data_IF_813714399104
#
_entry.id   IF_813714399104
#
_cell.length_a   1.000
_cell.length_b   1.000
_cell.length_c   1.000
_cell.angle_alpha   90.00
_cell.angle_beta   90.00
_cell.angle_gamma   90.00
#
_symmetry.space_group_name_H-M   'P 1'
#
loop_
_entity.id
_entity.type
_entity.pdbx_description
1 polymer ?
#
# COMPACT_ATOMS: atom_id res chain seq x y z
N UNK A 1 11.56 -0.15 20.21
CA UNK A 1 11.26 1.18 20.32
C UNK A 1 10.26 1.49 21.67
N UNK A 2 9.52 0.79 21.89
CA UNK A 2 8.52 1.34 23.41
C UNK A 2 9.43 0.87 24.49
N UNK A 3 9.99 -0.11 24.79
CA UNK A 3 10.46 -0.77 26.15
C UNK A 3 11.97 -0.11 26.22
N UNK A 4 13.13 -0.09 24.99
CA UNK A 4 14.04 0.64 24.90
C UNK A 4 14.10 2.13 24.51
N UNK A 5 13.41 2.90 24.10
CA UNK A 5 13.42 4.06 24.15
C UNK A 5 12.02 4.98 24.49
N UNK A 6 11.27 4.38 25.24
CA UNK A 6 10.14 5.03 25.94
C UNK A 6 9.12 5.43 25.33
N UNK A 7 9.06 4.90 23.92
CA UNK A 7 7.84 5.48 22.79
C UNK A 7 6.56 5.29 23.34
N UNK A 8 5.86 6.00 23.09
CA UNK A 8 4.40 5.50 22.76
C UNK A 8 3.66 5.17 21.24
N UNK A 9 3.64 4.06 21.23
CA UNK A 9 2.54 3.48 20.16
C UNK A 9 1.48 3.74 19.67
N UNK A 10 0.60 3.69 18.74
CA UNK A 10 -1.15 3.73 18.19
C UNK A 10 -0.78 2.90 17.41
N UNK A 11 -1.32 1.95 16.78
CA UNK A 11 -1.83 1.23 15.74
C UNK A 11 -3.45 1.88 14.94
N UNK A 12 -3.55 1.38 14.31
CA UNK A 12 -4.74 1.60 13.07
C UNK A 12 -5.04 0.79 12.18
N UNK A 13 -5.83 -0.34 12.17
CA UNK A 13 -5.81 -1.22 11.32
C UNK A 13 -7.13 -0.93 10.50
N UNK A 14 -7.34 -1.09 9.23
CA UNK A 14 -8.10 -0.18 7.93
C UNK A 14 -8.97 -1.15 7.80
N UNK A 15 -8.66 -2.84 8.46
CA UNK A 15 -10.44 -3.68 8.56
C UNK A 15 -10.07 -4.36 9.69
N UNK A 16 -10.80 -5.47 9.84
CA UNK A 16 -10.84 -6.57 10.70
C UNK A 16 -10.48 -7.56 10.26
N UNK A 17 -10.18 -8.18 9.00
CA UNK A 17 -9.54 -9.08 8.49
C UNK A 17 -11.16 -10.05 8.36
N UNK A 18 -11.79 -9.70 8.19
CA UNK A 18 -13.00 -10.14 8.06
C UNK A 18 -13.19 -11.74 7.34
N UNK A 19 -12.23 -11.30 6.11
CA UNK A 19 -12.58 -12.54 4.51
C UNK A 19 -11.29 -13.37 4.33
N UNK A 20 -10.77 -13.47 5.77
CA UNK A 20 -9.63 -14.34 6.00
C UNK A 20 -10.19 -15.60 6.12
N UNK A 21 -9.28 -16.48 6.19
CA UNK A 21 -9.32 -18.22 6.61
C UNK A 21 -9.64 -17.48 8.07
N UNK A 22 -10.23 -18.56 8.54
CA UNK A 22 -10.74 -19.18 10.42
C UNK A 22 -10.25 -20.60 10.68
N UNK A 23 -8.95 -20.96 11.05
CA UNK A 23 -8.41 -21.78 11.69
C UNK A 23 -9.14 -22.69 13.13
N UNK A 24 -9.66 -21.61 13.73
CA UNK A 24 -9.88 -21.77 15.27
C UNK A 24 -11.71 -22.87 15.28
N UNK A 25 -12.42 -21.98 14.38
CA UNK A 25 -13.80 -21.76 14.45
C UNK A 25 -14.48 -22.05 12.47
N UNK A 26 -16.05 -21.66 13.18
CA UNK A 26 -16.61 -21.66 12.03
C UNK A 26 -17.36 -20.06 11.93
N UNK A 27 -16.70 -18.84 12.63
CA UNK A 27 -16.93 -17.92 12.50
C UNK A 27 -16.57 -16.65 11.30
N UNK A 28 -17.38 -16.37 10.36
CA UNK A 28 -16.74 -15.64 9.25
C UNK A 28 -17.64 -14.02 9.31
N UNK A 29 -17.14 -13.33 8.38
CA UNK A 29 -17.47 -11.98 7.77
C UNK A 29 -17.50 -11.30 9.40
N UNK A 30 -18.52 -10.68 10.00
CA UNK A 30 -18.63 -9.85 11.20
C UNK A 30 -18.30 -10.66 12.31
N UNK A 31 -18.64 -11.87 12.53
CA UNK A 31 -18.46 -12.79 13.86
C UNK A 31 -17.21 -12.75 13.92
N UNK A 32 -16.47 -12.86 12.69
CA UNK A 32 -14.83 -13.28 12.60
C UNK A 32 -13.72 -11.66 12.92
N UNK A 33 -14.37 -10.74 12.69
CA UNK A 33 -14.07 -9.66 12.44
C UNK A 33 -14.04 -9.19 14.38
N UNK A 34 -15.28 -9.44 14.29
CA UNK A 34 -15.21 -8.90 15.81
C UNK A 34 -14.06 -10.17 16.83
N UNK A 35 -13.99 -11.41 16.20
CA UNK A 35 -12.88 -12.01 16.90
C UNK A 35 -11.45 -11.90 16.88
N UNK A 36 -11.52 -10.98 15.79
CA UNK A 36 -10.05 -10.65 15.42
C UNK A 36 -9.53 -9.37 15.86
N UNK A 37 -11.03 -8.56 16.06
CA UNK A 37 -10.49 -7.48 16.70
C UNK A 37 -9.87 -7.65 18.55
N UNK A 38 -10.63 -8.35 18.97
CA UNK A 38 -10.41 -9.23 20.33
C UNK A 38 -9.15 -9.53 20.47
N UNK A 39 -8.19 -10.86 18.86
CA UNK A 39 -7.12 -10.92 18.88
C UNK A 39 -6.46 -9.88 19.25
N UNK A 40 -6.28 -8.95 17.67
CA UNK A 40 -5.32 -7.99 18.18
C UNK A 40 -5.25 -7.02 19.03
N UNK A 41 -6.14 -6.73 19.53
CA UNK A 41 -6.18 -6.41 20.93
C UNK A 41 -5.36 -6.43 22.19
N UNK A 42 -5.62 -8.15 22.20
CA UNK A 42 -4.96 -9.09 23.08
C UNK A 42 -3.29 -8.89 22.92
N UNK A 43 -2.91 -9.51 21.43
CA UNK A 43 -1.35 -9.32 20.97
C UNK A 43 -0.99 -8.08 20.94
N UNK A 44 -1.68 -6.74 21.14
CA UNK A 44 -0.92 -5.83 21.27
C UNK A 44 -0.49 -5.19 22.65
N UNK A 45 -1.71 -5.38 23.79
CA UNK A 45 -1.71 -5.13 25.41
C UNK A 45 -0.69 -6.24 25.40
N UNK A 46 -0.31 -7.03 25.17
CA UNK A 46 1.38 -8.35 25.47
C UNK A 46 2.22 -7.58 25.26
N UNK A 47 2.36 -6.68 24.76
CA UNK A 47 4.05 -5.65 24.64
C UNK A 47 3.49 -4.33 24.50
N UNK A 48 2.19 -3.98 25.60
CA UNK A 48 2.10 -2.52 25.71
C UNK A 48 1.70 -1.47 24.85
N UNK A 49 1.01 -1.85 24.24
CA UNK A 49 -0.01 -1.46 23.08
C UNK A 49 -1.26 -1.26 23.47
N UNK A 50 -1.71 -0.01 24.03
CA UNK A 50 -3.17 -0.01 24.30
C UNK A 50 -4.08 1.08 23.29
N UNK A 51 -3.43 1.50 22.53
CA UNK A 51 -4.40 2.56 21.59
C UNK A 51 -4.16 2.10 20.50
N UNK A 52 -5.70 1.46 19.59
CA UNK A 52 -5.30 0.72 18.90
C UNK A 52 -6.72 0.54 17.93
N UNK A 53 -6.76 1.44 17.31
CA UNK A 53 -8.64 1.72 16.53
C UNK A 53 -8.70 0.80 15.11
N UNK A 54 -10.09 0.46 14.66
CA UNK A 54 -10.37 -0.29 13.94
C UNK A 54 -11.16 0.21 12.61
N UNK A 55 -10.88 0.86 11.59
CA UNK A 55 -11.22 1.39 10.81
C UNK A 55 -12.66 0.53 10.49
N UNK A 56 -13.54 0.73 9.74
CA UNK A 56 -14.65 0.61 9.00
C UNK A 56 -14.89 -0.53 7.78
N UNK A 57 -13.45 -0.83 7.23
CA UNK A 57 -13.14 -1.21 6.10
C UNK A 57 -13.70 -2.98 5.98
N UNK A 58 -13.88 -3.35 4.93
CA UNK A 58 -14.16 -4.66 4.88
C UNK A 58 -12.97 -5.45 3.96
N UNK A 59 -11.87 -6.76 4.95
CA UNK A 59 -10.82 -7.15 3.88
C UNK A 59 -11.53 -7.52 2.63
N UNK A 60 -10.30 -7.18 1.72
CA UNK A 60 -11.00 -7.74 0.31
C UNK A 60 -9.97 -8.77 -0.30
N UNK A 61 -10.48 -9.70 -1.11
CA UNK A 61 -9.41 -10.48 -1.61
C UNK A 61 -9.05 -10.31 -3.40
N UNK A 62 -7.71 -10.45 -3.34
CA UNK A 62 -7.19 -10.34 -5.17
C UNK A 62 -5.56 -9.50 -4.98
N UNK A 63 -5.55 -8.21 -5.76
CA UNK A 63 -4.23 -7.61 -6.06
C UNK A 63 -4.49 -6.49 -6.68
N UNK A 64 -5.68 -5.73 -6.69
CA UNK A 64 -5.93 -4.40 -7.03
C UNK A 64 -6.31 -3.67 -5.46
N UNK A 65 -5.34 -3.04 -5.67
CA UNK A 65 -5.36 -1.71 -4.64
C UNK A 65 -6.22 -0.35 -5.10
N UNK A 66 -6.79 -0.53 -5.82
CA UNK A 66 -7.88 0.96 -6.50
C UNK A 66 -9.22 0.22 -5.64
N UNK A 67 -9.43 -1.50 -5.53
CA UNK A 67 -10.57 -2.20 -5.29
C UNK A 67 -10.74 -1.94 -4.02
N UNK A 68 -9.60 -2.49 -3.29
CA UNK A 68 -9.32 -2.38 -1.74
C UNK A 68 -9.77 -0.39 -1.08
N UNK A 69 -9.17 0.69 -1.70
CA UNK A 69 -9.81 1.72 -1.29
C UNK A 69 -11.09 2.00 -1.99
N UNK A 70 -11.75 1.39 -3.25
CA UNK A 70 -12.79 1.74 -3.40
C UNK A 70 -13.89 1.14 -2.14
N UNK A 71 -13.63 -0.20 -2.05
CA UNK A 71 -14.53 -1.10 -1.02
C UNK A 71 -14.75 -0.53 0.68
N UNK A 72 -13.29 0.18 1.03
CA UNK A 72 -13.55 0.84 2.22
C UNK A 72 -13.88 2.13 2.34
N UNK A 73 -13.98 2.53 0.83
CA UNK A 73 -14.63 4.31 1.21
C UNK A 73 -13.73 4.94 1.60
N UNK A 74 -12.48 5.29 -0.05
CA UNK A 74 -10.86 5.91 0.45
C UNK A 74 -11.51 7.29 1.22
N UNK A 75 -11.91 8.04 0.91
CA UNK A 75 -12.46 8.73 1.77
C UNK A 75 -12.77 9.25 3.30
N UNK A 76 -13.77 8.38 3.68
CA UNK A 76 -14.18 7.96 4.83
C UNK A 76 -12.92 7.51 5.34
N UNK A 77 -12.41 6.28 5.16
CA UNK A 77 -11.19 5.75 5.41
C UNK A 77 -9.87 7.13 5.88
N UNK A 78 -9.89 7.67 5.10
CA UNK A 78 -8.57 8.80 5.02
C UNK A 78 -9.16 10.08 6.32
N UNK A 79 -10.39 10.10 5.97
CA UNK A 79 -11.15 11.20 7.22
C UNK A 79 -10.41 10.63 8.42
N UNK A 80 -10.96 9.35 9.19
CA UNK A 80 -10.90 9.19 10.16
C UNK A 80 -9.15 8.72 10.15
N UNK A 81 -8.32 8.17 9.48
CA UNK A 81 -6.82 8.08 9.51
C UNK A 81 -6.12 9.70 10.49
N UNK A 82 -6.73 10.81 9.07
CA UNK A 82 -6.41 12.33 9.95
C UNK A 82 -7.00 12.70 11.17
N UNK A 83 -7.88 12.33 11.51
CA UNK A 83 -8.81 12.51 12.51
C UNK A 83 -7.26 11.48 13.59
N UNK A 84 -7.22 10.54 13.42
CA UNK A 84 -6.45 9.94 14.82
C UNK A 84 -4.81 10.62 14.48
N UNK A 85 -4.49 10.90 13.74
CA UNK A 85 -2.98 11.32 13.13
C UNK A 85 -3.27 12.96 14.03
N UNK A 86 -4.31 13.63 14.67
CA UNK A 86 -4.22 14.71 14.59
C UNK A 86 -5.16 14.67 16.22
N UNK A 87 -5.75 13.80 16.74
CA UNK A 87 -5.33 13.32 18.30
C UNK A 87 -4.23 12.54 18.73
N UNK A 88 -3.35 11.80 17.88
CA UNK A 88 -2.52 11.20 18.49
C UNK A 88 -0.82 11.46 18.54
N UNK A 89 -1.35 12.78 17.83
CA UNK A 89 0.07 13.53 16.97
C UNK A 89 1.22 12.72 16.89
N UNK A 90 1.65 11.72 16.07
CA UNK A 90 2.58 11.09 16.10
C UNK A 90 3.95 11.79 15.26
N UNK A 91 5.05 11.10 15.82
CA UNK A 91 6.32 11.57 15.41
C UNK A 91 6.56 11.09 14.11
N UNK A 92 6.75 9.93 13.93
CA UNK A 92 6.80 9.10 13.03
C UNK A 92 5.87 8.02 12.86
N UNK A 93 5.56 7.83 11.08
CA UNK A 93 4.33 6.53 10.83
C UNK A 93 5.17 5.53 10.66
N UNK A 94 4.83 4.52 10.63
CA UNK A 94 5.33 3.01 10.09
C UNK A 94 4.16 2.29 9.27
N UNK A 95 4.04 2.36 8.12
CA UNK A 95 3.02 1.25 7.37
C UNK A 95 3.23 0.54 6.50
N UNK A 96 2.28 -0.09 5.56
CA UNK A 96 2.38 -1.31 4.33
C UNK A 96 3.23 -0.17 3.28
N UNK A 97 4.04 -0.91 2.11
CA UNK A 97 4.30 -0.19 1.11
C UNK A 97 3.32 0.62 0.09
N UNK A 98 3.18 1.26 -0.36
CA UNK A 98 2.42 1.45 -1.29
C UNK A 98 3.11 1.53 -2.77
N UNK A 99 2.97 0.21 -3.00
CA UNK A 99 3.59 -0.43 -4.36
C UNK A 99 3.50 -1.84 -4.51
N UNK A 100 2.91 -2.03 -5.59
CA UNK A 100 2.92 -3.27 -5.94
C UNK A 100 4.00 -4.70 -6.43
N UNK A 101 3.60 -5.23 -5.59
CA UNK A 101 5.15 -6.59 -5.53
C UNK A 101 3.85 -7.63 -5.63
N UNK A 102 4.57 -8.78 -6.99
CA UNK A 102 3.33 -9.88 -7.10
C UNK A 102 3.62 -11.10 -6.47
N UNK A 103 2.82 -11.42 -6.22
CA UNK A 103 2.31 -12.95 -5.23
C UNK A 103 2.87 -12.50 -3.95
N UNK A 104 3.52 -11.22 -3.61
CA UNK A 104 3.61 -10.97 -1.71
C UNK A 104 2.80 -9.25 -1.53
N UNK A 105 2.76 -8.05 -0.86
CA UNK A 105 2.19 -7.66 0.02
C UNK A 105 1.19 -7.57 -1.05
N UNK A 106 0.30 -7.96 -0.39
CA UNK A 106 -1.02 -7.96 -0.50
C UNK A 106 -1.72 -6.47 -0.75
N UNK A 107 -3.36 -6.65 -1.67
CA UNK A 107 -3.95 -4.88 -1.73
C UNK A 107 -4.24 -4.18 -0.99
N UNK A 108 -4.49 -4.87 0.27
CA UNK A 108 -5.01 -4.19 1.60
C UNK A 108 -4.15 -3.24 2.09
N UNK A 109 -2.79 -4.03 2.36
CA UNK A 109 -1.57 -3.62 2.54
C UNK A 109 -1.32 -2.54 1.69
N UNK A 110 -1.29 -2.88 0.65
CA UNK A 110 -1.32 -1.31 -0.48
C UNK A 110 -1.76 -0.57 0.12
N UNK A 111 -3.14 -0.88 0.19
CA UNK A 111 -4.34 0.74 0.31
C UNK A 111 -3.98 1.44 1.45
N UNK A 112 -3.58 0.43 2.64
CA UNK A 112 -3.53 1.02 3.89
C UNK A 112 -2.37 1.86 3.97
N UNK A 113 -0.96 1.25 3.08
CA UNK A 113 0.24 2.44 2.55
C UNK A 113 -0.04 3.97 1.74
N UNK A 114 -0.84 3.69 1.15
CA UNK A 114 -1.86 4.79 0.52
C UNK A 114 -2.53 6.14 1.52
N UNK A 115 -3.41 5.45 1.94
CA UNK A 115 -4.28 5.90 2.94
C UNK A 115 -3.34 6.55 3.81
N UNK A 116 -1.98 6.35 4.47
CA UNK A 116 -1.29 6.98 5.61
C UNK A 116 -0.25 7.59 5.20
N UNK A 117 -0.13 7.18 3.74
CA UNK A 117 0.67 8.52 2.96
C UNK A 117 0.14 10.03 2.97
N UNK A 118 -1.29 9.70 2.34
CA UNK A 118 -2.08 10.79 2.29
C UNK A 118 -2.31 11.48 3.85
N UNK A 119 -2.46 10.45 4.19
CA UNK A 119 -2.64 11.12 5.70
C UNK A 119 -1.56 11.90 6.69
N UNK A 120 -0.87 11.88 5.94
CA UNK A 120 1.01 12.44 6.69
C UNK A 120 0.71 13.43 5.67
N UNK A 121 0.30 13.56 4.75
CA UNK A 121 0.93 14.71 3.85
C UNK A 121 -0.77 15.64 4.11
N UNK A 122 -1.81 15.50 4.93
CA UNK A 122 -2.87 16.04 4.84
C UNK A 122 -3.43 16.47 6.39
N UNK A 123 -2.58 15.49 7.98
CA UNK A 123 -3.26 15.92 8.62
C UNK A 123 -2.68 17.51 9.14
N UNK A 124 -2.16 17.99 8.84
CA UNK A 124 -1.57 19.68 8.89
C UNK A 124 -2.14 20.39 7.91
N UNK A 125 -2.94 20.18 7.07
CA UNK A 125 -3.72 20.78 6.17
C UNK A 125 -5.29 21.53 6.31
N UNK A 126 -5.38 22.25 6.79
CA UNK A 126 -6.36 22.88 7.70
C UNK A 126 -8.16 22.89 6.93
N UNK A 127 -7.74 22.44 5.60
CA UNK A 127 -8.43 22.46 4.23
C UNK A 127 -8.97 21.40 4.38
N UNK A 128 -8.21 19.82 4.98
CA UNK A 128 -8.00 19.10 4.81
C UNK A 128 -9.33 18.18 6.19
N UNK A 129 -10.35 17.82 5.87
CA UNK A 129 -11.38 17.25 6.81
C UNK A 129 -11.60 18.89 7.77
N UNK A 130 -11.68 20.13 7.10
CA UNK A 130 -12.17 21.70 7.71
C UNK A 130 -13.36 20.90 9.11
N UNK A 131 -14.51 20.45 8.85
CA UNK A 131 -14.89 20.01 10.39
C UNK A 131 -14.27 19.32 11.23
N UNK A 132 -13.52 18.63 11.16
CA UNK A 132 -12.02 18.43 12.40
C UNK A 132 -11.87 19.20 13.03
N UNK A 133 -11.44 20.45 12.25
CA UNK A 133 -10.71 21.56 12.89
C UNK A 133 -11.84 22.69 13.56
N UNK A 134 -12.49 22.45 13.28
CA UNK A 134 -14.28 23.63 13.85
C UNK A 134 -13.98 23.20 15.51
N UNK A 135 -13.66 24.28 15.69
CA UNK A 135 -13.64 24.64 17.67
C UNK A 135 -15.18 24.26 18.15
N UNK A 136 -15.53 23.24 19.08
CA UNK A 136 -16.59 22.92 19.77
C UNK A 136 -17.31 24.58 20.43
N UNK A 137 -18.44 24.77 19.71
CA UNK A 137 -19.33 25.75 20.13
C UNK A 137 -19.39 26.55 21.95
N UNK A 138 -19.62 25.23 22.44
CA UNK A 138 -19.71 25.49 24.04
C UNK A 138 -18.99 23.95 24.48
N UNK A 139 -17.64 23.53 24.37
CA UNK A 139 -17.24 22.46 24.61
C UNK A 139 -17.46 22.23 26.46
N UNK A 140 -18.02 22.65 27.06
CA UNK A 140 -18.34 22.32 28.39
C UNK A 140 -19.86 22.35 28.81
N UNK A 141 -20.45 22.44 27.52
CA UNK A 141 -22.48 22.25 27.27
C UNK A 141 -22.55 21.00 26.67
N UNK A 142 -23.87 20.96 26.57
CA UNK A 142 -24.70 20.23 25.46
C UNK A 142 -25.32 20.17 24.35
N UNK A 143 -24.79 19.91 23.39
CA UNK A 143 -24.90 20.32 21.94
C UNK A 143 -24.36 20.72 21.55
N UNK A 144 -22.74 20.45 21.57
CA UNK A 144 -21.38 20.51 20.37
C UNK A 144 -21.70 20.18 19.40
N UNK A 145 -21.22 20.85 18.24
CA UNK A 145 -20.91 20.69 16.88
C UNK A 145 -19.01 20.80 16.84
N UNK A 146 -18.81 20.28 15.91
CA UNK A 146 -16.77 20.45 15.60
C UNK A 146 -16.31 19.55 16.85
N UNK A 147 -15.56 18.85 15.86
CA UNK A 147 -14.08 18.31 16.79
C UNK A 147 -13.33 18.91 17.60
N UNK A 148 -13.07 20.24 17.03
CA UNK A 148 -12.09 20.67 18.23
C UNK A 148 -10.33 20.27 17.79
N UNK A 149 -10.09 19.66 17.00
CA UNK A 149 -8.81 19.06 17.13
C UNK A 149 -7.80 19.73 16.04
N UNK A 150 -6.31 19.73 16.57
CA UNK A 150 -5.28 20.95 16.33
C UNK A 150 -4.59 19.70 15.23
N UNK A 151 -4.42 20.70 14.40
CA UNK A 151 -3.67 20.62 12.75
C UNK A 151 -2.28 19.76 13.57
N UNK A 152 -1.50 18.56 12.78
CA UNK A 152 -0.61 18.14 13.49
C UNK A 152 0.44 17.55 12.11
N UNK A 153 1.80 17.86 11.98
CA UNK A 153 2.40 17.21 10.88
C UNK A 153 3.32 16.08 11.56
N UNK A 154 3.01 14.89 11.12
CA UNK A 154 3.80 13.85 11.34
C UNK A 154 5.52 14.62 10.94
N UNK A 155 6.39 13.71 11.51
CA UNK A 155 8.14 14.21 11.30
C UNK A 155 8.38 13.67 10.43
N UNK A 156 8.34 11.94 10.35
CA UNK A 156 8.71 11.21 9.22
C UNK A 156 7.66 10.07 9.00
N UNK A 157 7.79 9.22 7.83
CA UNK A 157 7.05 8.04 7.38
C UNK A 157 7.91 7.16 6.91
N UNK A 158 7.66 5.74 7.13
CA UNK A 158 8.61 4.72 6.41
C UNK A 158 7.47 3.49 6.62
N UNK A 159 8.04 2.73 5.37
CA UNK A 159 7.02 1.74 4.95
C UNK A 159 7.59 0.27 5.20
N UNK A 160 6.91 -0.79 4.98
CA UNK A 160 7.33 -2.50 5.45
C UNK A 160 6.46 -3.24 4.38
N UNK A 161 7.31 -4.00 4.07
CA UNK A 161 6.68 -5.26 3.35
C UNK A 161 6.56 -6.92 4.31
N UNK A 162 5.53 -7.72 3.15
CA UNK A 162 5.28 -9.16 4.19
C UNK A 162 6.43 -9.45 2.87
N UNK A 163 7.18 -8.96 1.78
CA UNK A 163 7.71 -9.61 0.67
C UNK A 163 8.61 -10.92 1.17
N UNK A 164 8.86 -11.77 0.65
CA UNK A 164 9.56 -13.00 1.24
C UNK A 164 10.96 -12.53 0.56
N UNK A 165 10.95 -12.31 -1.00
CA UNK A 165 12.26 -11.76 -1.80
C UNK A 165 13.13 -10.39 -1.00
N UNK A 166 14.01 -10.48 -0.73
CA UNK A 166 14.49 -8.85 0.45
C UNK A 166 15.42 -7.87 -0.57
N UNK A 167 15.97 -8.33 -1.37
CA UNK A 167 17.04 -7.79 -2.40
C UNK A 167 17.04 -6.46 -2.26
N UNK A 168 15.88 -5.70 -2.51
CA UNK A 168 15.08 -4.73 -3.02
C UNK A 168 15.23 -3.57 -1.77
N UNK A 169 14.95 -4.55 -0.39
CA UNK A 169 14.65 -3.47 0.61
C UNK A 169 16.09 -2.92 1.05
N UNK A 170 16.96 -3.67 0.93
CA UNK A 170 18.78 -3.88 1.49
C UNK A 170 18.97 -2.15 0.83
N UNK A 171 19.53 -1.61 2.33
CA UNK A 171 20.00 -0.06 1.85
C UNK A 171 18.85 1.00 1.99
N UNK A 172 17.70 0.58 1.92
CA UNK A 172 16.15 1.53 1.97
C UNK A 172 15.79 1.94 2.76
N UNK A 173 16.18 1.11 3.94
CA UNK A 173 15.74 1.93 5.55
C UNK A 173 16.34 1.58 6.43
N UNK A 174 16.33 1.83 7.90
CA UNK A 174 16.83 0.81 9.12
C UNK A 174 16.20 -0.66 8.73
N UNK A 175 17.14 -0.87 9.30
CA UNK A 175 16.73 -2.45 9.90
C UNK A 175 16.82 -2.89 11.22
N UNK A 176 15.91 -3.40 11.81
CA UNK A 176 15.67 -3.84 13.40
C UNK A 176 15.96 -4.82 13.47
N UNK A 177 17.26 -5.27 14.18
CA UNK A 177 17.54 -6.95 14.99
C UNK A 177 15.91 -7.63 15.85
N UNK A 178 15.56 -8.63 15.04
CA UNK A 178 14.94 -9.48 16.18
C UNK A 178 15.98 -10.16 17.56
N UNK A 179 16.70 -10.63 16.85
CA UNK A 179 17.48 -11.37 17.97
C UNK A 179 18.17 -10.48 19.26
N UNK A 180 17.96 -9.06 18.42
CA UNK A 180 18.14 -8.21 19.87
C UNK A 180 18.01 -8.44 21.11
N UNK A 181 18.28 -8.16 22.52
CA UNK A 181 17.43 -8.13 23.61
C UNK A 181 16.78 -7.10 24.13
N UNK A 182 15.12 -7.70 24.58
CA UNK A 182 14.62 -6.53 25.35
C UNK A 182 14.79 -6.16 27.12
N UNK A 183 15.21 -5.24 26.56
CA UNK A 183 15.99 -4.89 28.36
C UNK A 183 15.20 -5.07 29.59
N UNK A 184 13.64 -4.77 29.32
CA UNK A 184 12.72 -5.10 30.15
C UNK A 184 12.68 -6.73 30.42
N UNK A 185 12.13 -7.14 29.61
CA UNK A 185 12.08 -9.07 29.27
C UNK A 185 12.96 -9.56 29.34
N UNK A 186 14.23 -8.88 29.10
CA UNK A 186 15.69 -10.03 29.12
C UNK A 186 15.51 -11.54 28.33
N UNK A 187 14.51 -11.18 27.37
CA UNK A 187 14.11 -11.73 26.22
C UNK A 187 14.44 -11.70 24.54
N UNK A 188 14.86 -12.34 23.63
CA UNK A 188 15.16 -11.60 22.53
C UNK A 188 13.80 -11.11 21.72
N UNK A 189 13.72 -9.68 21.09
CA UNK A 189 12.67 -9.58 20.53
C UNK A 189 12.28 -10.39 19.48
N UNK A 190 12.16 -11.74 18.94
CA UNK A 190 11.72 -12.66 18.04
C UNK A 190 10.87 -13.13 19.07
N UNK A 191 11.45 -13.53 20.51
CA UNK A 191 10.57 -14.28 21.47
C UNK A 191 9.17 -13.52 21.65
N UNK A 192 9.43 -11.92 21.89
CA UNK A 192 8.29 -11.68 21.86
C UNK A 192 7.46 -11.23 21.12
N UNK A 193 7.40 -11.43 19.81
CA UNK A 193 6.81 -11.17 18.71
C UNK A 193 5.89 -12.35 18.36
N UNK A 194 7.07 -13.76 18.70
CA UNK A 194 6.32 -15.11 18.97
C UNK A 194 5.47 -15.23 20.10
N UNK A 195 5.87 -14.45 21.41
CA UNK A 195 4.50 -14.59 22.19
C UNK A 195 3.29 -13.56 21.87
N UNK A 196 3.61 -12.62 21.21
CA UNK A 196 2.34 -12.00 20.38
C UNK A 196 1.38 -12.87 19.50
N UNK A 197 2.13 -13.12 18.51
CA UNK A 197 1.18 -13.98 17.69
C UNK A 197 0.83 -15.29 18.17
N UNK A 198 1.08 -15.81 19.40
CA UNK A 198 -0.16 -16.76 20.01
C UNK A 198 -1.36 -16.26 20.51
N UNK A 199 -1.84 -15.02 20.49
CA UNK A 199 -2.80 -14.69 20.27
C UNK A 199 -4.05 -14.49 19.16
N UNK A 200 -3.41 -14.59 17.85
CA UNK A 200 -4.12 -14.94 16.77
C UNK A 200 -4.32 -16.33 16.71
N UNK A 201 -5.31 -16.70 17.03
CA UNK A 201 -5.31 -18.28 17.26
C UNK A 201 -6.19 -18.43 16.09
N UNK A 202 -7.42 -17.69 15.74
CA UNK A 202 -8.40 -17.76 14.35
C UNK A 202 -6.87 -17.45 12.76
N UNK A 203 -5.52 -17.11 12.88
CA UNK A 203 -4.73 -16.47 11.89
C UNK A 203 -4.01 -18.00 11.89
N UNK A 204 -3.95 -19.35 12.34
CA UNK A 204 -3.34 -20.67 12.31
C UNK A 204 -2.50 -21.54 11.10
N UNK A 205 -1.60 -19.72 10.71
CA UNK A 205 -1.76 -20.45 8.57
C UNK A 205 0.10 -20.38 8.86
N UNK A 206 0.76 -20.79 9.85
CA UNK A 206 2.31 -21.09 10.05
C UNK A 206 2.22 -22.03 10.91
N UNK A 207 3.07 -23.14 10.53
CA UNK A 207 3.85 -24.01 11.38
C UNK A 207 4.95 -23.38 12.60
N UNK A 208 5.01 -24.00 13.72
CA UNK A 208 6.63 -23.14 14.45
C UNK A 208 7.50 -22.97 13.80
N UNK A 209 8.09 -24.29 12.58
CA UNK A 209 8.98 -23.65 12.19
C UNK A 209 8.89 -21.75 11.11
N UNK A 210 7.80 -22.12 10.71
CA UNK A 210 7.39 -20.78 9.76
C UNK A 210 7.29 -19.71 10.68
N UNK A 211 6.96 -19.83 11.72
CA UNK A 211 6.62 -18.82 13.02
C UNK A 211 8.16 -18.33 13.28
N UNK A 212 8.87 -19.29 13.59
CA UNK A 212 10.35 -19.07 13.91
C UNK A 212 11.15 -18.29 13.29
N UNK A 213 10.82 -18.44 11.52
CA UNK A 213 11.78 -18.27 10.50
C UNK A 213 11.08 -16.80 10.35
N UNK A 214 9.63 -16.77 10.18
CA UNK A 214 9.19 -14.84 10.49
C UNK A 214 9.57 -14.13 11.24
N UNK A 215 9.88 -15.02 12.75
CA UNK A 215 10.08 -13.53 14.12
C UNK A 215 11.51 -13.61 14.09
N UNK A 216 12.17 -14.76 13.74
CA UNK A 216 13.59 -14.06 13.74
C UNK A 216 14.15 -13.37 12.81
N UNK A 217 13.25 -13.12 11.44
CA UNK A 217 13.82 -12.57 10.43
C UNK A 217 13.92 -10.56 11.22
N UNK A 218 14.93 -10.13 10.39
CA UNK A 218 14.94 -8.67 10.46
C UNK A 218 13.93 -7.84 10.32
N UNK A 219 13.28 -6.66 10.74
CA UNK A 219 11.74 -5.72 10.73
C UNK A 219 12.91 -5.08 9.49
N UNK A 220 12.82 -5.16 8.08
CA UNK A 220 13.30 -3.99 7.40
C UNK A 220 12.52 -2.97 7.04
N UNK A 221 12.41 -1.77 7.32
CA UNK A 221 11.96 -0.78 6.69
C UNK A 221 12.38 -0.08 5.69
N UNK A 222 11.86 0.74 4.65
CA UNK A 222 11.83 1.63 3.94
C UNK A 222 11.81 2.70 3.89
N UNK A 223 12.75 4.05 4.02
CA UNK A 223 12.49 5.42 3.95
C UNK A 223 11.13 5.81 3.26
N UNK A 224 10.40 6.56 3.74
CA UNK A 224 9.31 7.40 3.49
C UNK A 224 9.51 8.66 2.85
N UNK A 225 9.75 9.77 3.90
CA UNK A 225 9.98 11.10 4.12
C UNK A 225 10.04 11.26 5.34
N UNK A 226 11.07 12.47 5.12
CA UNK A 226 11.48 13.18 6.32
C UNK A 226 11.45 14.43 6.10
N UNK A 227 11.07 15.30 7.03
CA UNK A 227 10.49 17.09 7.69
C UNK A 227 11.84 17.41 8.36
N UNK A 228 11.91 16.41 9.06
CA UNK A 228 13.39 17.15 10.24
C UNK A 228 14.91 16.72 9.69
N UNK A 229 15.39 15.78 8.28
CA UNK A 229 15.78 15.62 7.77
C UNK A 229 16.87 13.95 8.10
N UNK A 230 18.07 13.54 8.54
CA UNK A 230 18.37 12.43 8.54
C UNK A 230 18.51 12.12 7.14
N UNK A 231 19.29 10.21 7.51
CA UNK A 231 19.39 9.55 6.12
C UNK A 231 18.01 8.68 6.15
N UNK A 232 18.10 8.28 4.82
CA UNK A 232 17.76 7.10 4.63
C UNK A 232 17.58 5.57 6.06
N UNK A 233 19.10 5.79 6.07
CA UNK A 233 19.01 4.20 6.99
C UNK A 233 19.55 4.39 8.29
N UNK A 234 18.72 5.87 8.60
CA UNK A 234 19.37 6.30 10.15
C UNK A 234 18.30 5.67 11.09
N UNK A 235 18.12 5.53 12.42
CA UNK A 235 17.62 5.66 13.49
C UNK A 235 16.04 6.23 12.50
N UNK A 236 15.16 5.70 13.27
CA UNK A 236 13.48 6.80 12.64
C UNK A 236 13.40 7.86 13.75
N UNK A 237 14.34 7.56 14.81
CA UNK A 237 13.84 8.92 15.36
C UNK A 237 15.00 10.02 14.90
N UNK A 238 16.15 9.60 14.45
CA UNK A 238 17.10 10.50 14.38
C UNK A 238 16.39 12.10 13.49
N UNK A 239 16.89 13.23 13.85
CA UNK A 239 16.41 14.35 14.05
C UNK A 239 15.27 15.00 14.26
N UNK A 240 14.64 13.94 15.33
CA UNK A 240 13.08 14.31 15.69
C UNK A 240 13.22 14.73 17.47
N UNK A 241 12.68 16.35 17.61
CA UNK A 241 12.41 16.89 18.44
C UNK A 241 11.10 17.07 19.28
N UNK A 242 11.01 17.65 20.57
CA UNK A 242 9.67 17.54 21.07
C UNK A 242 8.96 18.76 20.20
N UNK A 243 9.54 19.69 19.34
CA UNK A 243 8.94 20.74 18.63
C UNK A 243 7.98 20.67 17.39
N UNK A 244 6.75 20.88 17.53
CA UNK A 244 6.06 20.95 16.65
C UNK A 244 6.74 21.03 15.11
N UNK A 245 6.79 20.90 14.04
CA UNK A 245 6.88 21.22 12.94
C UNK A 245 6.08 21.89 12.03
N UNK A 246 6.99 23.33 10.78
CA UNK A 246 5.72 24.14 10.12
C UNK A 246 5.20 22.76 8.92
N UNK A 247 3.70 23.01 8.74
CA UNK A 247 2.76 22.10 7.56
C UNK A 247 4.22 22.18 6.00
N UNK A 248 4.15 21.31 5.76
CA UNK A 248 5.31 21.15 4.65
C UNK A 248 4.05 20.61 3.59
N UNK A 249 3.98 21.22 2.44
CA UNK A 249 2.78 20.96 1.29
C UNK A 249 3.97 19.53 0.16
N UNK A 250 2.88 18.67 0.19
CA UNK A 250 3.37 17.74 -0.66
C UNK A 250 3.54 18.38 -2.19
N UNK A 251 4.04 17.72 -3.22
CA UNK A 251 4.06 18.58 -4.16
C UNK A 251 3.12 18.26 -5.22
N UNK A 252 1.84 16.95 -4.88
CA UNK A 252 0.37 17.42 -5.08
C UNK A 252 0.54 16.68 -6.87
N UNK A 253 -0.53 16.19 -7.66
CA UNK A 253 -0.42 15.51 -8.62
C UNK A 253 -0.25 17.13 -9.99
N UNK A 254 0.67 16.55 -10.92
CA UNK A 254 1.59 17.34 -11.81
C UNK A 254 1.16 16.80 -12.82
N UNK A 255 0.22 17.31 -14.21
CA UNK A 255 0.09 16.45 -15.14
C UNK A 255 1.17 16.76 -15.87
N UNK A 256 1.13 15.07 -16.64
CA UNK A 256 2.74 14.78 -17.76
C UNK A 256 2.58 15.94 -18.92
N UNK A 257 3.26 15.88 -19.57
CA UNK A 257 3.51 16.93 -20.76
C UNK A 257 2.38 16.35 -21.55
N UNK A 258 2.20 17.26 -22.32
CA UNK A 258 0.46 17.26 -23.57
C UNK A 258 1.44 16.44 -24.71
N UNK A 259 0.68 15.19 -24.97
CA UNK A 259 1.16 15.04 -25.70
C UNK A 259 0.03 13.11 -25.87
N UNK A 260 0.58 12.11 -27.18
CA UNK A 260 0.01 11.02 -27.47
C UNK A 260 0.91 9.93 -26.88
N UNK A 261 0.30 9.24 -25.75
CA UNK A 261 1.19 8.17 -25.08
C UNK A 261 0.27 6.90 -24.87
N UNK A 262 1.12 5.89 -24.74
CA UNK A 262 1.11 4.54 -24.12
C UNK A 262 1.19 3.94 -22.76
N UNK A 263 0.57 3.78 -21.51
CA UNK A 263 0.71 3.49 -20.76
C UNK A 263 0.17 2.01 -19.78
N UNK A 264 0.38 1.21 -18.77
CA UNK A 264 -0.37 0.71 -18.14
C UNK A 264 -1.16 1.70 -17.23
N UNK A 265 -2.44 0.96 -17.45
CA UNK A 265 -3.61 1.39 -16.86
C UNK A 265 -3.61 0.88 -15.13
N UNK A 266 -4.90 1.31 -14.63
CA UNK A 266 -4.88 0.47 -13.33
C UNK A 266 -3.62 1.19 -12.04
N UNK A 267 -3.50 0.25 -11.58
CA UNK A 267 -2.49 0.47 -10.20
C UNK A 267 -1.41 0.85 -10.88
N UNK A 268 -1.15 0.44 -11.97
CA UNK A 268 0.63 1.14 -12.53
C UNK A 268 0.38 2.61 -12.69
N UNK A 269 -0.74 3.03 -13.43
CA UNK A 269 -1.15 3.98 -14.03
C UNK A 269 -0.94 5.06 -12.45
N UNK A 270 -2.00 4.44 -11.37
CA UNK A 270 -2.35 5.14 -10.23
C UNK A 270 -0.61 5.61 -10.00
N UNK A 271 0.17 4.33 -9.44
CA UNK A 271 1.22 4.47 -8.70
C UNK A 271 2.35 5.56 -9.27
N UNK A 272 2.54 5.57 -10.76
CA UNK A 272 3.10 6.03 -11.46
C UNK A 272 2.90 8.12 -11.22
N UNK A 273 1.49 8.39 -10.58
CA UNK A 273 1.06 9.25 -10.39
C UNK A 273 1.27 9.89 -9.01
N UNK A 274 0.93 8.37 -8.34
CA UNK A 274 0.97 8.72 -6.82
C UNK A 274 2.28 8.98 -5.91
N UNK A 275 3.24 8.29 -6.50
CA UNK A 275 5.00 8.70 -6.32
C UNK A 275 5.33 9.93 -6.28
N UNK A 276 5.31 10.57 -7.04
CA UNK A 276 5.69 11.99 -6.89
C UNK A 276 4.52 12.98 -6.71
N UNK A 277 3.47 12.46 -6.81
CA UNK A 277 2.72 13.61 -6.56
C UNK A 277 3.06 13.83 -4.36
N UNK A 278 3.44 12.17 -4.26
CA UNK A 278 3.69 12.58 -2.78
C UNK A 278 5.04 12.34 -2.47
N UNK A 279 5.76 13.07 -3.15
CA UNK A 279 7.28 13.54 -2.77
C UNK A 279 7.98 11.80 -2.71
N UNK A 280 7.55 10.83 -3.02
CA UNK A 280 8.25 9.38 -2.87
C UNK A 280 8.75 8.57 -4.30
N UNK A 281 9.06 9.23 -5.24
CA UNK A 281 9.41 8.72 -6.39
C UNK A 281 10.41 7.44 -6.26
N UNK A 282 10.84 7.36 -5.19
CA UNK A 282 12.21 6.63 -4.89
C UNK A 282 11.70 5.14 -4.74
N UNK A 283 10.29 5.13 -4.31
CA UNK A 283 9.82 4.04 -4.52
C UNK A 283 9.06 3.17 -5.33
N UNK A 284 9.65 3.83 -6.71
CA UNK A 284 9.95 2.86 -7.99
C UNK A 284 10.93 2.04 -7.98
N UNK A 285 10.70 1.17 -7.07
CA UNK A 285 11.74 0.09 -6.97
C UNK A 285 11.37 -1.14 -7.94
N UNK A 286 10.61 -1.27 -8.77
CA UNK A 286 10.68 -2.23 -10.05
C UNK A 286 9.57 -2.17 -10.98
N UNK A 287 10.30 -2.95 -12.06
CA UNK A 287 9.22 -2.92 -13.34
C UNK A 287 8.19 -3.67 -12.94
N UNK A 288 6.87 -3.13 -13.58
CA UNK A 288 5.38 -3.60 -13.31
C UNK A 288 5.65 -5.17 -13.67
N UNK A 289 5.22 -5.90 -12.62
CA UNK A 289 5.04 -7.16 -12.55
C UNK A 289 3.32 -7.72 -12.27
N UNK A 290 2.90 -8.99 -12.90
CA UNK A 290 1.89 -9.39 -12.25
C UNK A 290 2.05 -11.35 -12.49
N UNK A 291 1.02 -11.81 -11.90
CA UNK A 291 1.15 -13.13 -11.95
C UNK A 291 -0.31 -13.70 -12.41
N UNK A 292 0.13 -14.94 -13.10
CA UNK A 292 -1.65 -15.46 -13.88
C UNK A 292 -1.10 -16.91 -13.80
N UNK A 293 -2.23 -18.07 -13.34
CA UNK A 293 -1.91 -19.67 -13.74
C UNK A 293 -2.38 -20.33 -15.06
N UNK A 294 -1.43 -21.20 -15.15
CA UNK A 294 -1.60 -21.76 -16.55
C UNK A 294 -2.72 -21.72 -17.07
N UNK A 295 -3.30 -21.33 -18.37
CA UNK A 295 -4.57 -21.60 -18.99
C UNK A 295 -6.02 -20.69 -18.50
N UNK A 296 -5.66 -19.68 -17.00
CA UNK A 296 -6.22 -18.64 -16.68
C UNK A 296 -6.04 -17.43 -16.76
N UNK A 297 -6.69 -16.55 -17.17
CA UNK A 297 -6.90 -15.18 -17.75
C UNK A 297 -6.43 -14.21 -16.99
N UNK A 298 -5.41 -13.57 -17.70
CA UNK A 298 -4.98 -11.95 -16.79
C UNK A 298 -5.42 -10.77 -17.60
N UNK A 299 -6.43 -10.06 -16.78
CA UNK A 299 -6.15 -8.54 -16.94
C UNK A 299 -5.26 -7.64 -17.09
N UNK A 300 -5.14 -7.24 -18.29
CA UNK A 300 -3.84 -5.85 -18.20
C UNK A 300 -4.62 -4.79 -19.04
N UNK A 301 -4.93 -3.77 -17.84
CA UNK A 301 -4.92 -2.60 -18.33
C UNK A 301 -3.93 -1.55 -19.07
N UNK A 302 -4.52 -1.36 -20.19
CA UNK A 302 -3.46 0.03 -20.91
C UNK A 302 -4.02 0.83 -21.18
N UNK A 303 -3.51 1.99 -21.03
CA UNK A 303 -4.04 3.47 -21.33
C UNK A 303 -3.66 3.92 -22.42
N UNK A 304 -4.23 4.37 -23.77
CA UNK A 304 -3.78 5.81 -24.49
C UNK A 304 -4.44 6.99 -24.14
N UNK A 305 -3.52 7.93 -23.37
CA UNK A 305 -3.91 9.14 -23.71
C UNK A 305 -3.52 9.76 -24.66
N UNK A 306 -4.13 11.50 -25.14
CA UNK A 306 -4.09 11.86 -25.87
C UNK A 306 -4.40 13.26 -25.69
N UNK A 307 -3.82 14.11 -25.61
CA UNK A 307 -3.99 15.40 -24.47
C UNK A 307 -3.75 16.29 -25.38
N UNK A 308 -3.64 15.81 -27.27
CA UNK A 308 -3.63 16.50 -28.13
C UNK A 308 -5.00 17.34 -28.54
N UNK A 309 -4.90 18.72 -29.17
CA UNK A 309 -6.12 18.69 -29.60
C UNK A 309 -6.93 18.43 -30.94
N UNK A 310 -6.45 17.06 -30.91
CA UNK A 310 -7.28 16.40 -32.27
C UNK A 310 -7.37 14.88 -32.05
N UNK A 311 -8.51 14.06 -32.47
CA UNK A 311 -8.14 12.64 -32.26
C UNK A 311 -7.13 12.12 -32.75
N UNK A 312 -7.06 11.14 -32.34
CA UNK A 312 -5.44 10.20 -33.02
C UNK A 312 -6.03 9.05 -32.87
N UNK A 313 -5.63 8.38 -34.35
CA UNK A 313 -5.82 7.16 -34.62
C UNK A 313 -4.39 5.95 -34.17
N UNK A 314 -4.86 5.47 -32.92
CA UNK A 314 -3.57 4.70 -32.49
C UNK A 314 -3.56 3.05 -32.84
N UNK A 315 -2.43 2.31 -33.66
CA UNK A 315 -2.56 1.38 -33.86
C UNK A 315 -1.98 0.54 -32.64
N UNK A 316 -2.22 -0.27 -31.74
CA UNK A 316 -2.18 -0.86 -30.53
C UNK A 316 -1.02 -2.47 -31.74
N UNK A 317 0.16 -3.20 -31.24
CA UNK A 317 1.08 -3.89 -31.68
C UNK A 317 1.26 -4.98 -30.18
N UNK A 318 1.39 -5.95 -30.25
CA UNK A 318 1.53 -6.91 -28.89
C UNK A 318 2.84 -8.01 -29.28
N UNK A 319 3.66 -7.75 -28.40
CA UNK A 319 4.94 -9.03 -28.84
C UNK A 319 4.57 -10.02 -27.67
N UNK A 320 4.03 -10.93 -27.52
CA UNK A 320 3.92 -11.83 -26.66
C UNK A 320 4.85 -13.16 -26.74
N UNK A 321 5.56 -13.82 -25.92
CA UNK A 321 6.18 -15.29 -25.92
C UNK A 321 5.36 -16.29 -26.78
N UNK A 322 5.82 -16.95 -27.45
CA UNK A 322 5.31 -18.22 -27.83
C UNK A 322 4.35 -19.30 -27.61
N UNK A 323 2.86 -19.35 -28.24
CA UNK A 323 1.72 -19.79 -27.19
C UNK A 323 0.54 -19.24 -26.72
N UNK A 324 1.60 -18.06 -26.32
CA UNK A 324 0.18 -16.84 -25.40
C UNK A 324 -0.93 -16.80 -26.44
N UNK A 325 -2.06 -16.50 -26.09
CA UNK A 325 -3.25 -15.48 -26.55
C UNK A 325 -3.67 -14.45 -26.12
N UNK A 326 -3.65 -13.47 -26.70
CA UNK A 326 -4.66 -12.17 -26.10
C UNK A 326 -6.25 -11.76 -26.67
N UNK A 327 -6.76 -11.16 -25.83
CA UNK A 327 -8.02 -10.61 -26.64
C UNK A 327 -8.15 -8.92 -26.33
N UNK A 328 -8.54 -7.90 -26.68
CA UNK A 328 -9.14 -8.28 -28.44
C UNK A 328 -7.79 -8.38 -29.01
N UNK A 329 -8.03 -8.86 -30.20
CA UNK A 329 -6.79 -9.26 -31.28
C UNK A 329 -6.15 -7.27 -31.59
N UNK A 330 -4.98 -7.26 -32.34
CA UNK A 330 -4.15 -6.05 -32.66
C UNK A 330 -5.32 -5.20 -33.29
N UNK A 331 -5.97 -3.86 -32.54
CA UNK A 331 -6.96 -2.83 -33.15
C UNK A 331 -6.59 -1.78 -33.08
N UNK A 332 -6.86 -0.93 -33.94
CA UNK A 332 -7.26 0.42 -33.96
C UNK A 332 -7.95 0.87 -33.27
N UNK A 333 -7.51 1.93 -32.23
CA UNK A 333 -8.08 2.77 -31.82
C UNK A 333 -8.22 4.37 -32.03
N UNK A 334 -9.85 4.84 -31.59
CA UNK A 334 -9.12 6.36 -31.83
C UNK A 334 -9.78 7.03 -30.97
N UNK A 335 -9.04 7.93 -30.40
CA UNK A 335 -8.92 8.35 -29.06
C UNK A 335 -9.11 10.07 -29.29
N UNK A 336 -10.65 10.60 -28.69
CA UNK A 336 -10.42 12.04 -28.66
C UNK A 336 -9.68 12.94 -28.31
N UNK A 337 -9.52 14.28 -28.70
CA UNK A 337 -8.36 15.06 -28.18
C UNK A 337 -9.27 15.58 -26.82
N UNK A 338 -7.82 15.27 -25.78
CA UNK A 338 -7.82 16.03 -24.50
C UNK A 338 -8.58 14.26 -23.56
N UNK A 339 -8.58 13.23 -24.13
CA UNK A 339 -9.11 12.35 -23.82
C UNK A 339 -8.25 11.07 -23.93
N UNK A 340 -8.76 10.38 -23.14
CA UNK A 340 -7.84 8.75 -22.78
C UNK A 340 -8.65 7.42 -22.91
N UNK A 341 -8.50 6.60 -23.47
CA UNK A 341 -8.76 5.27 -24.17
C UNK A 341 -8.55 3.88 -23.45
N UNK A 342 -9.34 3.40 -22.61
CA UNK A 342 -8.77 2.65 -21.71
C UNK A 342 -8.70 1.54 -22.45
N UNK A 343 -7.87 0.38 -22.47
CA UNK A 343 -7.65 -1.03 -23.63
C UNK A 343 -8.08 -1.81 -22.13
N UNK A 344 -8.82 -2.83 -22.63
CA UNK A 344 -8.96 -4.16 -21.66
C UNK A 344 -8.44 -5.31 -22.33
N UNK A 345 -7.20 -5.63 -22.23
CA UNK A 345 -6.26 -6.62 -22.82
C UNK A 345 -6.69 -7.78 -21.69
N UNK A 346 -7.02 -9.03 -22.07
CA UNK A 346 -7.46 -10.39 -21.64
C UNK A 346 -5.79 -11.37 -21.89
N UNK A 347 -5.26 -11.61 -21.54
CA UNK A 347 -3.60 -12.70 -21.80
C UNK A 347 -4.19 -13.92 -21.53
N UNK A 348 -3.91 -15.40 -21.95
CA UNK A 348 -3.60 -16.89 -21.61
C UNK A 348 -2.21 -16.92 -21.72
N UNK A 349 -1.73 -17.22 -20.50
CA UNK A 349 -0.21 -18.37 -20.76
C UNK A 349 -0.70 -19.39 -21.26
N UNK A 350 -0.01 -20.27 -22.14
CA UNK A 350 0.10 -21.30 -21.96
C UNK A 350 0.47 -22.41 -21.00
N UNK A 351 0.09 -23.42 -21.21
CA UNK A 351 0.97 -24.44 -19.95
C UNK A 351 2.59 -24.67 -19.82
N UNK A 352 2.37 -24.73 -21.03
CA UNK A 352 4.63 -24.66 -21.35
C UNK A 352 5.56 -23.86 -20.98
N UNK A 353 4.70 -22.69 -20.22
CA UNK A 353 5.65 -21.42 -19.43
C UNK A 353 5.35 -21.39 -17.67
N UNK A 354 4.52 -22.77 -17.51
CA UNK A 354 4.57 -22.88 -15.98
C UNK A 354 5.75 -22.45 -15.48
N UNK A 355 5.71 -21.94 -14.06
CA UNK A 355 6.67 -21.96 -13.26
C UNK A 355 8.52 -20.88 -14.01
N UNK A 356 7.49 -20.26 -15.17
CA UNK A 356 8.56 -19.22 -15.64
C UNK A 356 8.22 -17.64 -15.46
N UNK A 357 9.02 -17.26 -15.35
CA UNK A 357 8.65 -15.65 -15.78
C UNK A 357 8.81 -15.31 -17.03
N UNK A 358 8.02 -14.40 -17.79
CA UNK A 358 7.85 -14.12 -19.06
C UNK A 358 7.76 -12.47 -19.12
N UNK A 359 8.35 -12.29 -20.11
CA UNK A 359 8.09 -10.36 -20.90
C UNK A 359 7.07 -10.20 -21.63
N UNK A 360 6.09 -9.54 -21.84
CA UNK A 360 4.99 -8.80 -22.24
C UNK A 360 5.25 -7.17 -22.94
N UNK A 361 5.07 -7.46 -23.78
CA UNK A 361 5.44 -6.03 -24.70
C UNK A 361 4.33 -5.53 -25.59
N UNK A 362 3.75 -4.27 -25.38
CA UNK A 362 3.10 -3.53 -26.14
C UNK A 362 3.39 -2.61 -26.62
N UNK A 363 3.47 -2.12 -27.90
CA UNK A 363 3.74 -1.05 -28.75
C UNK A 363 2.53 0.13 -29.34
N UNK A 364 2.63 1.37 -29.29
CA UNK A 364 1.94 1.84 -30.16
C UNK A 364 1.89 2.25 -31.40
N UNK A 365 1.46 2.64 -32.24
CA UNK A 365 1.88 3.85 -33.30
C UNK A 365 0.64 4.93 -33.51
N UNK A 366 0.75 6.05 -34.38
CA UNK A 366 0.27 6.67 -34.82
C UNK A 366 0.68 7.67 -35.87
N UNK A 367 -0.08 7.59 -37.16
CA UNK A 367 0.05 8.42 -38.59
C UNK A 367 1.65 8.18 -38.58
N UNK A 368 2.25 6.51 -38.38
CA UNK A 368 3.56 5.83 -38.79
C UNK A 368 4.78 6.67 -37.81
N UNK A 369 4.16 7.35 -36.66
CA UNK A 369 5.17 7.54 -35.46
C UNK A 369 4.76 7.11 -34.29
N UNK A 370 5.99 6.51 -33.23
CA UNK A 370 5.78 5.79 -32.99
C UNK A 370 5.45 6.70 -31.35
N UNK A 371 4.22 6.22 -30.53
CA UNK A 371 3.75 6.70 -29.29
C UNK A 371 4.05 6.01 -28.02
N UNK A 372 4.78 5.08 -28.24
CA UNK A 372 5.39 4.24 -27.55
C UNK A 372 5.70 3.05 -26.85
N UNK A 373 6.14 2.47 -25.85
CA UNK A 373 5.61 1.05 -25.64
C UNK A 373 6.16 0.59 -24.17
N UNK A 374 4.98 -0.13 -23.30
CA UNK A 374 4.86 -0.40 -22.26
C UNK A 374 5.56 -2.16 -22.00
N UNK A 375 5.85 -2.67 -21.02
CA UNK A 375 6.37 -3.83 -20.37
C UNK A 375 5.56 -4.18 -19.51
N UNK A 376 5.57 -5.60 -19.39
CA UNK A 376 4.44 -6.52 -18.28
C UNK A 376 5.35 -7.65 -18.11
N UNK A 377 6.11 -7.66 -16.79
CA UNK A 377 6.45 -8.81 -16.27
C UNK A 377 5.57 -9.50 -16.01
N UNK A 378 5.45 -10.65 -16.01
CA UNK A 378 4.38 -11.59 -15.59
C UNK A 378 4.94 -13.25 -15.24
N UNK A 379 4.72 -13.64 -13.70
CA UNK A 379 4.84 -14.60 -13.74
C UNK A 379 4.21 -15.78 -13.85
N UNK A 380 3.61 -16.84 -14.38
CA UNK A 380 3.08 -18.19 -15.00
C UNK A 380 2.95 -19.35 -13.55
N UNK A 381 2.51 -18.95 -12.60
CA UNK A 381 2.12 -19.60 -11.37
C UNK A 381 1.51 -20.12 -11.00
N UNK A 382 0.98 -21.42 -10.30
CA UNK A 382 -0.03 -21.54 -9.54
C UNK A 382 -1.20 -21.40 -8.76
N UNK A 383 -0.20 -20.44 -7.68
CA UNK A 383 -0.89 -19.73 -6.93
C UNK A 383 -1.24 -18.23 -6.91
N UNK A 384 -1.36 -17.81 -8.09
CA UNK A 384 -1.60 -15.93 -8.32
C UNK A 384 -3.10 -15.95 -7.63
N UNK A 385 -4.02 -15.04 -7.20
CA UNK A 385 -4.94 -14.47 -6.72
C UNK A 385 -5.28 -14.11 -8.20
N UNK A 386 -6.25 -14.27 -8.60
CA UNK A 386 -6.90 -13.27 -9.71
C UNK A 386 -6.91 -11.88 -9.53
N UNK A 387 -6.42 -11.40 -10.66
CA UNK A 387 -6.11 -9.81 -11.28
C UNK A 387 -7.83 -9.67 -12.32
#
# INVERSE_FOLDING_TARGET
>A
MIEQQHKRVAVIYTTRGNSGGNAAGQEQANALADVREMEARHSLASYGVSDAWFLHGSDTPGADVLHSLGQWGHGAALDEIVRLIRVTRPEVILTWMPNYVVGENHEDHQAAGVLATEAFDLAANPLAFPEQVEAPRERLGIGNYGEGLRLWQPKKIYYFSDTTHFDFLHGKGPECQTNDMSPSRKVPYSRVAAEAWNYYKTQNDFTDAQLKEFTEMPVRLIFGKSLVGGSATSDVFEGITSAPVAYTRARGYVPPAPGLELELGGPWAFYHAFWPAHNIEHLDLYSPEAQVAPGETLWVPLLIRNDTDAPKQVTLRSTLSSGWSQKPDATIYTVPAHDAYAIQLKITPPAAHKDTWQTLKWSAESGGQSVGSVTLRVDVAANGLPQ
#
